data_IF_673604394716
#
_entry.id   IF_673604394716
#
_cell.length_a   1.000
_cell.length_b   1.000
_cell.length_c   1.000
_cell.angle_alpha   90.00
_cell.angle_beta   90.00
_cell.angle_gamma   90.00
#
_symmetry.space_group_name_H-M   'P 1'
#
loop_
_entity.id
_entity.type
_entity.pdbx_description
1 polymer ?
#
# COMPACT_ATOMS: atom_id res chain seq x y z
N UNK A 1 22.63 -3.84 8.79
CA UNK A 1 22.03 -3.12 9.70
C UNK A 1 21.83 -1.61 8.52
N UNK A 2 22.94 -1.25 7.91
CA UNK A 2 22.76 -0.41 6.65
C UNK A 2 21.97 -1.13 5.29
N UNK A 3 22.38 -2.05 5.14
CA UNK A 3 21.54 -2.94 3.69
C UNK A 3 19.57 -2.39 4.61
N UNK A 4 19.62 -2.87 5.40
CA UNK A 4 18.16 -2.89 5.46
C UNK A 4 17.40 -1.73 6.10
N UNK A 5 18.12 -0.93 6.37
CA UNK A 5 17.99 1.04 6.38
C UNK A 5 17.48 1.31 5.14
N UNK A 6 18.11 0.81 4.48
CA UNK A 6 18.51 1.36 2.78
C UNK A 6 16.93 0.83 2.17
N UNK A 7 16.74 -0.73 2.27
CA UNK A 7 15.26 -1.62 1.70
C UNK A 7 14.49 -0.59 2.44
N UNK A 8 14.32 -0.32 3.85
CA UNK A 8 13.21 0.60 4.18
C UNK A 8 12.67 1.61 3.85
N UNK A 9 13.59 2.70 3.47
CA UNK A 9 13.74 3.51 3.12
C UNK A 9 13.56 3.78 1.55
N UNK A 10 13.76 2.74 0.96
CA UNK A 10 13.35 2.50 -0.73
C UNK A 10 11.73 2.01 -1.10
N UNK A 11 11.44 1.14 0.41
CA UNK A 11 9.95 0.92 0.20
C UNK A 11 9.18 1.94 0.43
N UNK A 12 9.60 2.90 1.32
CA UNK A 12 8.75 3.99 1.91
C UNK A 12 8.76 4.53 1.20
N UNK A 13 9.45 5.00 0.85
CA UNK A 13 9.73 6.21 -0.38
C UNK A 13 8.80 5.69 -2.32
N UNK A 14 9.02 4.63 -2.54
CA UNK A 14 8.14 3.81 -3.35
C UNK A 14 7.03 3.63 -3.12
N UNK A 15 6.67 3.19 -2.12
CA UNK A 15 5.20 3.75 -1.61
C UNK A 15 4.52 4.81 -1.44
N UNK A 16 4.89 5.46 -0.90
CA UNK A 16 4.52 6.93 -1.34
C UNK A 16 4.14 7.54 -2.50
N UNK A 17 5.08 7.40 -3.62
CA UNK A 17 5.28 7.64 -4.97
C UNK A 17 3.94 6.68 -5.32
N UNK A 18 3.92 5.69 -5.07
CA UNK A 18 2.93 4.56 -6.01
C UNK A 18 1.44 4.93 -5.22
N UNK A 19 1.45 5.40 -3.96
CA UNK A 19 0.17 5.84 -3.44
C UNK A 19 -0.44 6.84 -3.76
N UNK A 20 0.75 7.93 -3.98
CA UNK A 20 -0.38 8.70 -4.92
C UNK A 20 -0.79 8.54 -6.24
N UNK A 21 -0.09 7.84 -7.24
CA UNK A 21 -0.43 7.37 -8.82
C UNK A 21 -1.64 6.32 -8.60
N UNK A 22 -1.75 5.78 -7.42
CA UNK A 22 -2.99 4.66 -7.38
C UNK A 22 -3.96 5.88 -6.24
N UNK A 23 -3.79 6.25 -5.72
CA UNK A 23 -4.80 7.77 -5.49
C UNK A 23 -5.43 8.70 -6.54
N UNK A 24 -4.89 8.82 -7.35
CA UNK A 24 -4.87 9.66 -8.69
C UNK A 24 -5.76 8.52 -9.59
N UNK A 25 -5.28 7.39 -9.75
CA UNK A 25 -6.26 6.34 -10.43
C UNK A 25 -7.19 6.52 -10.11
N UNK A 26 -7.71 6.14 -8.75
CA UNK A 26 -8.81 4.95 -8.59
C UNK A 26 -9.95 6.47 -8.55
N UNK A 27 -9.21 7.72 -8.07
CA UNK A 27 -10.39 8.83 -8.24
C UNK A 27 -10.52 9.43 -9.78
N UNK A 28 -9.43 8.97 -11.11
CA UNK A 28 -9.83 9.13 -12.66
C UNK A 28 -11.14 8.54 -12.45
N UNK A 29 -11.41 8.91 -13.90
CA UNK A 29 -12.88 8.15 -14.66
C UNK A 29 -12.34 6.63 -14.79
N UNK A 30 -11.50 5.82 -14.58
CA UNK A 30 -11.21 4.83 -15.04
C UNK A 30 -11.40 3.85 -13.72
N UNK A 31 -11.14 4.72 -12.49
CA UNK A 31 -11.65 4.19 -11.35
C UNK A 31 -11.52 2.68 -10.74
N UNK A 32 -9.88 2.72 -11.37
CA UNK A 32 -9.83 0.78 -11.25
C UNK A 32 -9.63 0.25 -10.20
N UNK A 33 -9.65 0.61 -8.85
CA UNK A 33 -9.62 -0.16 -7.99
C UNK A 33 -11.19 -0.36 -7.09
N UNK A 34 -11.80 1.17 -7.58
CA UNK A 34 -13.37 0.79 -7.57
C UNK A 34 -14.00 -0.42 -7.09
N UNK A 35 -13.66 -1.25 -8.12
CA UNK A 35 -14.43 -2.32 -7.71
C UNK A 35 -13.77 -3.43 -6.76
N UNK A 36 -12.69 -3.66 -6.58
CA UNK A 36 -11.87 -4.00 -5.73
C UNK A 36 -11.83 -3.64 -4.22
N UNK A 37 -12.54 -1.98 -3.98
CA UNK A 37 -12.96 -1.47 -2.77
C UNK A 37 -14.14 -1.69 -2.37
N UNK A 38 -14.97 -2.20 -3.65
CA UNK A 38 -16.39 -2.21 -3.12
C UNK A 38 -16.62 -3.60 -3.05
N UNK A 39 -15.99 -4.76 -3.40
CA UNK A 39 -16.11 -6.15 -2.96
C UNK A 39 -15.27 -6.25 -1.53
N UNK A 40 -14.58 -5.49 -1.43
CA UNK A 40 -13.97 -5.37 0.45
C UNK A 40 -14.91 -4.98 1.38
N UNK A 41 -15.40 -3.48 1.10
CA UNK A 41 -16.70 -2.91 2.12
C UNK A 41 -18.14 -4.30 1.84
N UNK A 42 -17.93 -4.69 1.38
CA UNK A 42 -19.44 -5.66 1.23
C UNK A 42 -18.97 -7.05 2.43
N UNK A 43 -17.33 -7.16 2.73
CA UNK A 43 -17.02 -8.30 3.51
C UNK A 43 -17.65 -7.94 4.90
N UNK A 44 -17.52 -8.39 6.19
CA UNK A 44 -18.05 -8.12 7.12
C UNK A 44 -16.34 -7.70 7.92
N UNK A 45 -16.50 -6.86 8.88
CA UNK A 45 -15.76 -6.11 9.61
C UNK A 45 -14.24 -7.54 10.02
N UNK A 46 -14.52 -8.63 10.50
CA UNK A 46 -13.80 -9.59 10.76
C UNK A 46 -13.03 -9.92 9.23
N UNK A 47 -13.82 -10.32 8.41
CA UNK A 47 -13.78 -10.91 6.74
C UNK A 47 -12.31 -9.85 6.54
N UNK A 48 -12.89 -8.61 6.93
CA UNK A 48 -12.03 -7.46 6.24
C UNK A 48 -10.65 -7.14 6.87
N UNK A 49 -10.95 -7.53 8.27
CA UNK A 49 -9.07 -7.72 8.94
C UNK A 49 -8.68 -8.48 9.03
N UNK A 50 -9.40 -9.80 8.73
CA UNK A 50 -8.66 -11.32 8.61
C UNK A 50 -8.07 -11.22 7.15
N UNK A 51 -8.30 -10.61 5.70
CA UNK A 51 -7.79 -10.33 4.42
C UNK A 51 -6.63 -9.29 4.70
N UNK A 52 -7.04 -8.44 5.56
CA UNK A 52 -5.39 -6.98 5.58
C UNK A 52 -4.59 -7.72 6.62
N UNK A 53 -4.79 -8.39 7.46
CA UNK A 53 -3.84 -9.67 8.08
C UNK A 53 -2.96 -11.12 7.02
N UNK A 54 -3.84 -10.91 5.92
CA UNK A 54 -2.97 -11.97 4.81
C UNK A 54 -2.35 -11.28 3.83
N UNK A 55 -2.91 -10.05 3.57
CA UNK A 55 -1.66 -9.38 2.90
C UNK A 55 -0.66 -8.84 3.40
N UNK A 56 -0.71 -8.76 4.69
CA UNK A 56 0.67 -8.33 5.73
C UNK A 56 1.44 -9.27 5.37
N UNK A 57 0.79 -10.75 5.84
CA UNK A 57 1.76 -11.65 6.03
C UNK A 57 2.18 -12.15 4.67
N UNK A 58 1.56 -11.95 3.46
CA UNK A 58 2.16 -12.21 2.03
C UNK A 58 3.20 -11.43 1.99
N UNK A 59 3.11 -9.83 2.07
CA UNK A 59 4.03 -9.02 2.12
C UNK A 59 5.38 -9.56 2.64
N UNK A 60 5.38 -9.56 3.79
CA UNK A 60 6.71 -10.38 4.50
C UNK A 60 7.18 -12.00 4.28
N UNK A 61 6.43 -12.63 3.40
CA UNK A 61 6.59 -13.89 2.70
C UNK A 61 7.41 -13.36 1.20
N UNK A 62 7.32 -12.44 0.74
CA UNK A 62 7.42 -11.78 -0.58
C UNK A 62 8.93 -11.05 0.10
N UNK A 63 9.21 -10.33 0.64
CA UNK A 63 10.02 -9.76 1.00
C UNK A 63 11.12 -10.97 1.83
N UNK A 64 11.11 -11.84 2.53
CA UNK A 64 11.91 -12.94 2.82
C UNK A 64 12.44 -13.74 1.52
N UNK A 65 11.45 -14.21 0.73
CA UNK A 65 11.07 -14.61 -1.11
C UNK A 65 12.62 -13.70 -1.74
N UNK A 66 12.41 -12.68 -1.69
CA UNK A 66 13.50 -11.33 -2.09
C UNK A 66 14.89 -11.53 -1.55
N UNK A 67 14.91 -11.38 -0.34
CA UNK A 67 16.26 -11.91 0.39
C UNK A 67 16.44 -12.72 0.57
N UNK A 68 15.89 -14.08 0.72
CA UNK A 68 16.82 -15.59 0.15
C UNK A 68 17.25 -15.63 -1.29
N UNK A 69 16.73 -14.94 -2.34
CA UNK A 69 16.86 -15.12 -3.30
C UNK A 69 18.25 -14.49 -3.95
N UNK A 70 18.63 -12.91 -3.03
CA UNK A 70 19.96 -12.54 -2.92
C UNK A 70 19.39 -11.41 -4.45
N UNK A 71 17.78 -11.07 -4.24
CA UNK A 71 17.40 -9.64 -5.65
C UNK A 71 17.81 -7.91 -4.81
N UNK A 72 17.97 -7.40 -5.85
CA UNK A 72 18.53 -6.16 -5.56
C UNK A 72 18.35 -5.57 -4.54
N UNK A 73 18.11 -5.02 -3.37
CA UNK A 73 17.28 -4.15 -2.38
C UNK A 73 16.84 -2.92 -3.56
N UNK A 74 17.28 -2.27 -4.55
CA UNK A 74 16.01 -1.28 -4.98
C UNK A 74 15.11 -1.95 -6.04
N UNK A 75 14.83 -3.46 -6.24
CA UNK A 75 13.97 -4.18 -6.92
C UNK A 75 13.17 -4.48 -5.61
N UNK A 76 13.38 -5.22 -4.67
CA UNK A 76 13.12 -5.57 -3.20
C UNK A 76 11.95 -4.76 -2.80
N UNK A 77 12.99 -3.40 -2.84
CA UNK A 77 11.93 -2.01 -2.08
C UNK A 77 11.33 -1.39 -3.01
N UNK A 78 10.92 -1.36 -4.48
CA UNK A 78 9.81 -1.02 -5.20
C UNK A 78 9.20 -1.96 -5.03
N UNK A 79 9.12 -3.32 -5.09
CA UNK A 79 7.62 -4.75 -5.30
C UNK A 79 7.27 -4.56 -4.02
N UNK A 80 7.99 -3.84 -2.52
CA UNK A 80 7.51 -4.18 -1.69
C UNK A 80 6.69 -2.61 -1.70
N UNK A 81 7.14 -1.73 -2.09
CA UNK A 81 6.08 -0.53 -2.59
C UNK A 81 4.75 -0.55 -2.91
N UNK A 82 5.02 -1.24 -4.07
CA UNK A 82 3.78 -1.26 -5.27
C UNK A 82 3.10 -1.85 -4.11
N UNK A 83 3.23 -2.96 -3.70
CA UNK A 83 2.52 -3.97 -2.65
C UNK A 83 2.23 -3.33 -1.66
N UNK A 84 2.65 -2.48 -0.61
CA UNK A 84 1.92 -1.35 0.09
C UNK A 84 0.44 -0.43 -0.32
N UNK A 85 1.43 0.43 -1.26
CA UNK A 85 0.72 1.77 -1.70
C UNK A 85 -1.11 0.59 -2.25
N UNK A 86 -0.63 -0.79 -2.85
CA UNK A 86 -1.84 -1.06 -3.75
C UNK A 86 -2.72 -1.78 -2.24
N UNK A 87 -2.24 -2.37 -1.02
CA UNK A 87 -3.20 -2.79 0.13
C UNK A 87 -3.80 -1.51 0.52
N UNK A 88 -3.11 -0.37 0.55
CA UNK A 88 -3.61 0.94 1.34
C UNK A 88 -4.44 1.54 0.30
N UNK A 89 -4.51 1.20 -1.17
CA UNK A 89 -5.70 2.02 -1.98
C UNK A 89 -6.76 1.25 -1.29
N UNK A 90 -6.69 -0.05 -1.74
CA UNK A 90 -7.55 -1.31 -1.75
C UNK A 90 -8.43 -1.55 -0.63
N UNK A 91 -8.19 -1.04 0.80
CA UNK A 91 -8.51 -0.82 2.00
C UNK A 91 -8.84 0.58 2.10
N UNK A 92 -9.13 1.50 1.56
CA UNK A 92 -9.19 3.20 1.30
C UNK A 92 -8.40 3.48 2.33
N UNK A 93 -7.66 3.12 3.06
CA UNK A 93 -7.07 4.40 4.21
C UNK A 93 -6.17 4.66 3.26
N UNK A 94 -5.74 5.22 2.17
CA UNK A 94 -5.65 6.49 1.68
C UNK A 94 -6.26 7.24 1.43
N UNK A 95 -7.98 6.89 1.34
CA UNK A 95 -8.43 8.56 0.75
C UNK A 95 -8.69 9.01 2.61
N UNK A 96 -8.98 7.73 3.14
CA UNK A 96 -8.85 8.54 4.95
C UNK A 96 -7.57 9.35 5.13
N UNK A 97 -7.04 9.25 5.34
CA UNK A 97 -5.58 9.91 4.97
C UNK A 97 -5.72 10.97 4.20
N UNK A 98 -5.79 11.27 3.49
CA UNK A 98 -6.08 12.43 1.92
C UNK A 98 -7.36 13.25 2.50
N UNK A 99 -8.28 12.94 2.97
CA UNK A 99 -9.32 13.62 3.49
C UNK A 99 -8.76 14.47 4.94
N UNK A 100 -8.32 13.92 5.68
CA UNK A 100 -8.08 14.33 7.06
C UNK A 100 -6.81 15.21 6.79
N UNK A 101 -6.11 15.35 6.45
CA UNK A 101 -4.58 16.07 5.48
C UNK A 101 -5.46 17.42 5.48
N UNK A 102 -6.55 16.87 4.22
CA UNK A 102 -7.35 18.59 3.75
C UNK A 102 -8.50 19.07 4.70
N UNK A 103 -9.17 18.26 6.02
CA UNK A 103 -9.76 19.13 6.88
C UNK A 103 -8.84 19.89 8.10
N UNK A 104 -6.98 19.45 7.86
CA UNK A 104 -6.47 20.03 9.18
C UNK A 104 -5.71 21.46 8.16
N UNK A 105 -5.55 21.68 7.01
CA UNK A 105 -5.86 22.88 6.10
C UNK A 105 -6.71 23.60 6.15
N UNK A 106 -8.06 23.49 6.40
CA UNK A 106 -8.71 24.08 6.28
C UNK A 106 -9.49 24.94 7.51
N UNK A 107 -8.70 24.46 8.77
CA UNK A 107 -8.57 25.12 10.51
C UNK A 107 -7.84 25.94 10.21
N UNK A 108 -7.32 26.48 9.70
CA UNK A 108 -6.19 27.19 9.90
C UNK A 108 -6.24 28.48 8.95
#
# INVERSE_FOLDING_TARGET
MKDFIILLALSTLSSTIFSYLFYWLNNSKLGLFKSIQRKIDTLNEKKKRNLNLFTNILLIVIGLFCLANHINFFVTGLILGIIIAFNLVCFRELENIFKNDNKDQQNH
#
